data_IF_719340516266
#
_entry.id   IF_719340516266
#
_cell.length_a   1.000
_cell.length_b   1.000
_cell.length_c   1.000
_cell.angle_alpha   90.00
_cell.angle_beta   90.00
_cell.angle_gamma   90.00
#
_symmetry.space_group_name_H-M   'P 1'
#
loop_
_entity.id
_entity.type
_entity.pdbx_description
1 polymer ?
#
# COMPACT_ATOMS: atom_id res chain seq x y z
N UNK A 1 4.34 -46.61 12.78
CA UNK A 1 4.98 -46.10 13.85
C UNK A 1 6.23 -45.09 12.55
N UNK A 2 7.15 -45.88 11.81
CA UNK A 2 8.05 -45.08 10.68
C UNK A 2 7.19 -44.02 9.96
N UNK A 3 6.30 -44.09 9.69
CA UNK A 3 5.26 -43.19 8.37
C UNK A 3 4.83 -41.54 9.26
N UNK A 4 4.71 -42.46 10.68
CA UNK A 4 3.96 -41.08 11.98
C UNK A 4 5.71 -40.26 12.31
N UNK A 5 6.90 -40.78 12.08
CA UNK A 5 7.59 -40.35 12.60
C UNK A 5 8.19 -39.39 11.04
N UNK A 6 8.20 -39.68 10.06
CA UNK A 6 8.27 -38.95 8.83
C UNK A 6 7.33 -38.05 8.88
N UNK A 7 6.12 -37.59 8.93
CA UNK A 7 4.94 -36.75 9.51
C UNK A 7 5.84 -35.81 10.53
N UNK A 8 5.59 -36.03 11.48
CA UNK A 8 6.23 -35.35 12.61
C UNK A 8 7.88 -34.25 11.91
N UNK A 9 8.89 -35.05 11.42
CA UNK A 9 10.00 -34.48 10.79
C UNK A 9 9.56 -33.41 9.99
N UNK A 10 8.75 -33.73 9.29
CA UNK A 10 8.25 -32.46 8.32
C UNK A 10 7.78 -30.92 9.03
N UNK A 11 6.41 -31.51 10.21
CA UNK A 11 5.77 -30.61 10.83
C UNK A 11 7.10 -29.14 11.26
N UNK A 12 8.05 -30.26 12.17
CA UNK A 12 9.13 -29.74 12.41
C UNK A 12 10.05 -28.64 11.49
N UNK A 13 10.07 -29.96 10.49
CA UNK A 13 11.10 -28.78 9.29
C UNK A 13 10.13 -27.31 8.89
N UNK A 14 8.68 -27.76 8.98
CA UNK A 14 7.90 -26.70 8.32
C UNK A 14 8.00 -25.24 9.41
N UNK A 15 7.98 -25.77 10.67
CA UNK A 15 8.04 -24.56 11.81
C UNK A 15 9.64 -24.10 11.93
N UNK A 16 10.58 -24.67 11.44
CA UNK A 16 11.93 -24.33 11.73
C UNK A 16 12.34 -23.16 9.97
N UNK A 17 11.36 -23.69 9.21
CA UNK A 17 11.70 -22.55 7.53
C UNK A 17 10.81 -21.37 8.14
N UNK A 18 10.19 -21.36 9.26
CA UNK A 18 9.86 -19.88 9.32
C UNK A 18 10.35 -18.27 9.84
N UNK A 19 11.69 -19.00 9.45
CA UNK A 19 12.83 -17.21 9.24
C UNK A 19 11.86 -16.10 8.48
N UNK A 20 11.35 -15.21 9.50
CA UNK A 20 10.99 -14.13 8.99
C UNK A 20 12.55 -13.42 8.41
N UNK A 21 12.09 -13.35 6.52
CA UNK A 21 13.27 -12.44 6.20
C UNK A 21 12.95 -11.31 6.27
N UNK A 22 13.06 -10.69 7.38
CA UNK A 22 12.51 -9.10 7.25
C UNK A 22 13.73 -8.53 6.24
N UNK A 23 13.19 -7.87 5.49
CA UNK A 23 14.10 -7.02 4.33
C UNK A 23 15.11 -5.93 4.97
N UNK A 24 16.18 -5.88 4.36
CA UNK A 24 17.19 -5.07 4.79
C UNK A 24 16.67 -3.92 5.18
N UNK A 25 16.00 -2.69 6.08
CA UNK A 25 15.83 -1.79 5.71
C UNK A 25 16.24 -0.28 5.19
N UNK A 26 15.65 0.67 4.53
CA UNK A 26 16.03 1.28 3.62
C UNK A 26 16.94 2.43 4.38
N UNK A 27 17.63 3.09 3.59
CA UNK A 27 18.66 4.29 3.94
C UNK A 27 17.13 5.73 4.41
N UNK A 28 17.48 6.28 5.64
CA UNK A 28 16.62 7.04 6.26
C UNK A 28 16.26 8.07 4.93
N UNK A 29 16.87 8.40 4.50
CA UNK A 29 16.24 9.47 2.93
C UNK A 29 15.77 8.88 2.16
N UNK A 30 15.77 7.63 1.62
CA UNK A 30 15.06 7.11 0.91
C UNK A 30 13.44 6.48 1.56
N UNK A 31 13.53 6.23 2.73
CA UNK A 31 11.98 6.52 3.58
C UNK A 31 11.26 7.45 3.56
N UNK A 32 12.37 8.89 3.37
CA UNK A 32 11.84 9.96 3.76
C UNK A 32 10.87 10.81 2.63
N UNK A 33 11.81 10.21 1.24
CA UNK A 33 11.24 10.86 -0.28
C UNK A 33 10.49 9.99 -0.49
N UNK A 34 9.99 8.38 -0.30
CA UNK A 34 8.66 8.16 0.27
C UNK A 34 7.57 7.81 0.74
N UNK A 35 7.90 8.50 1.93
CA UNK A 35 6.86 9.14 2.87
C UNK A 35 6.25 10.49 2.23
N UNK A 36 7.39 11.26 1.59
CA UNK A 36 6.74 12.43 1.16
C UNK A 36 6.06 12.23 -0.16
N UNK A 37 6.43 11.55 -1.17
CA UNK A 37 5.41 10.84 -2.09
C UNK A 37 4.10 10.37 -1.79
N UNK A 38 3.91 10.15 -0.65
CA UNK A 38 2.61 9.43 -0.59
C UNK A 38 1.89 10.19 -0.24
N UNK A 39 2.49 11.19 0.79
CA UNK A 39 2.15 12.50 1.22
C UNK A 39 1.27 13.49 -0.01
N UNK A 40 2.35 12.84 -0.91
CA UNK A 40 2.01 14.21 -2.34
C UNK A 40 0.86 13.53 -2.79
N UNK A 41 0.35 12.71 -3.23
CA UNK A 41 -0.15 11.44 -3.47
C UNK A 41 -1.87 11.69 -2.71
N UNK A 42 -1.72 11.26 -1.43
CA UNK A 42 -2.69 11.61 -0.68
C UNK A 42 -3.04 12.78 -0.30
N UNK A 43 -2.21 14.26 -0.59
CA UNK A 43 -2.94 15.59 -0.60
C UNK A 43 -3.98 15.97 -2.15
N UNK A 44 -3.51 15.40 -3.44
CA UNK A 44 -3.92 15.66 -4.60
C UNK A 44 -5.01 14.52 -4.36
N UNK A 45 -4.84 13.26 -4.05
CA UNK A 45 -6.30 12.45 -3.36
C UNK A 45 -7.16 13.41 -3.39
N UNK A 46 -7.18 14.01 -2.13
CA UNK A 46 -8.28 14.84 -1.22
C UNK A 46 -8.56 15.82 -2.46
N UNK A 47 -8.08 16.90 -2.91
CA UNK A 47 -8.13 18.41 -3.56
C UNK A 47 -8.92 17.95 -4.58
N UNK A 48 -9.00 16.80 -5.28
CA UNK A 48 -9.30 16.42 -6.87
C UNK A 48 -10.77 15.70 -6.59
N UNK A 49 -10.94 15.19 -5.14
CA UNK A 49 -12.38 14.90 -4.44
C UNK A 49 -13.27 16.36 -4.59
N UNK A 50 -12.39 17.04 -3.89
CA UNK A 50 -13.24 18.44 -3.17
C UNK A 50 -13.68 18.70 -4.71
N UNK A 51 -12.62 19.04 -5.83
CA UNK A 51 -13.30 19.26 -7.29
C UNK A 51 -14.73 18.65 -7.65
N UNK A 52 -14.44 17.00 -7.69
CA UNK A 52 -15.11 16.12 -7.76
C UNK A 52 -16.63 17.08 -6.99
N UNK A 53 -16.89 16.68 -6.01
CA UNK A 53 -17.86 17.11 -5.26
C UNK A 53 -18.36 18.36 -5.74
N UNK A 54 -17.91 19.20 -6.10
CA UNK A 54 -17.97 20.91 -6.71
C UNK A 54 -18.49 20.95 -8.03
N UNK A 55 -17.65 19.99 -8.95
CA UNK A 55 -18.44 20.04 -10.25
C UNK A 55 -19.75 18.84 -10.15
N UNK A 56 -19.78 18.43 -8.95
CA UNK A 56 -21.16 17.22 -8.85
C UNK A 56 -22.36 18.46 -8.96
N UNK A 57 -21.91 19.65 -6.94
CA UNK A 57 -22.97 19.94 -6.11
C UNK A 57 -23.06 21.83 -8.33
N UNK A 58 -22.84 22.08 -9.13
CA UNK A 58 -22.73 22.65 -10.25
C UNK A 58 -23.28 21.60 -11.35
N UNK A 59 -24.06 20.46 -11.40
CA UNK A 59 -24.77 19.65 -12.17
C UNK A 59 -23.42 19.09 -13.20
N UNK A 60 -22.86 19.17 -13.57
CA UNK A 60 -21.59 18.79 -14.44
C UNK A 60 -20.99 17.51 -13.47
N UNK A 61 -21.30 16.23 -14.21
CA UNK A 61 -21.43 14.97 -14.05
C UNK A 61 -20.50 14.17 -14.68
N UNK A 62 -19.99 14.73 -16.01
CA UNK A 62 -19.00 13.84 -16.78
C UNK A 62 -17.35 14.83 -16.09
N UNK A 63 -17.51 16.06 -15.77
CA UNK A 63 -16.66 16.91 -14.92
C UNK A 63 -16.13 16.27 -13.40
N UNK A 64 -17.23 15.97 -13.14
CA UNK A 64 -17.48 15.66 -11.92
C UNK A 64 -16.94 13.97 -11.39
N UNK A 65 -16.96 13.11 -13.05
CA UNK A 65 -16.57 11.82 -12.99
C UNK A 65 -15.20 11.74 -13.27
N UNK A 66 -14.69 12.02 -14.19
CA UNK A 66 -13.33 12.35 -14.27
C UNK A 66 -12.49 12.44 -13.03
N UNK A 67 -12.85 13.76 -12.38
CA UNK A 67 -12.13 14.27 -11.29
C UNK A 67 -12.08 13.15 -9.83
N UNK A 68 -13.20 12.31 -9.96
CA UNK A 68 -13.27 11.48 -8.64
C UNK A 68 -12.84 10.17 -9.54
N UNK A 69 -12.22 9.82 -10.56
CA UNK A 69 -11.94 8.46 -11.02
C UNK A 69 -10.10 8.84 -10.94
N UNK A 70 -9.61 10.38 -10.97
CA UNK A 70 -8.71 11.10 -10.55
C UNK A 70 -8.16 11.04 -9.06
N UNK A 71 -9.23 10.92 -8.27
CA UNK A 71 -8.90 10.98 -7.05
C UNK A 71 -8.43 9.60 -6.31
N UNK A 72 -9.86 8.72 -7.17
CA UNK A 72 -9.39 7.71 -6.37
C UNK A 72 -8.26 6.33 -7.15
N UNK A 73 -7.71 6.66 -8.28
CA UNK A 73 -6.29 6.60 -8.83
C UNK A 73 -5.32 6.92 -7.67
N UNK A 74 -4.90 8.33 -7.46
CA UNK A 74 -4.34 8.86 -6.31
C UNK A 74 -4.10 8.17 -5.22
N UNK A 75 -5.39 7.77 -4.57
CA UNK A 75 -5.63 7.15 -3.72
C UNK A 75 -5.08 5.49 -3.47
N UNK A 76 -5.41 4.98 -4.26
CA UNK A 76 -4.56 3.71 -4.82
C UNK A 76 -3.59 3.74 -5.12
N UNK A 77 -2.82 4.60 -5.48
CA UNK A 77 -1.14 4.57 -5.49
C UNK A 77 -0.75 5.16 -4.44
N UNK A 78 -1.24 5.59 -3.90
CA UNK A 78 -0.38 6.34 -2.14
C UNK A 78 -0.90 4.81 -1.21
N UNK A 79 -1.36 4.14 -1.18
CA UNK A 79 -2.12 3.00 -0.24
C UNK A 79 -1.66 1.78 -0.87
N UNK A 80 -0.52 1.64 -2.55
CA UNK A 80 0.23 1.01 -2.52
C UNK A 80 1.36 1.26 -2.17
N UNK A 81 1.48 2.21 -2.18
CA UNK A 81 3.43 3.06 -1.89
C UNK A 81 3.73 2.71 -0.11
N UNK A 82 2.34 2.87 0.52
CA UNK A 82 2.56 2.50 1.94
C UNK A 82 2.60 1.05 2.56
N UNK A 83 2.06 0.27 1.35
CA UNK A 83 2.71 -1.37 1.86
C UNK A 83 4.36 -1.36 1.77
N UNK A 84 4.71 -0.67 0.16
CA UNK A 84 6.26 -0.78 -0.17
C UNK A 84 7.09 -0.10 1.39
N UNK A 85 6.04 1.07 1.97
CA UNK A 85 6.71 1.80 2.91
C UNK A 85 6.83 0.93 4.50
N UNK A 86 5.97 0.36 4.49
CA UNK A 86 5.48 -0.36 6.33
C UNK A 86 6.69 -1.90 5.60
N UNK A 87 7.05 -2.30 4.43
CA UNK A 87 7.76 -3.38 4.02
C UNK A 87 9.46 -2.70 4.89
N UNK A 88 9.96 -1.96 4.19
CA UNK A 88 11.50 -1.53 4.43
C UNK A 88 11.65 -0.53 5.07
N UNK A 89 10.44 0.18 6.07
CA UNK A 89 10.41 1.62 6.38
C UNK A 89 10.30 1.68 7.86
N UNK A 90 8.88 0.69 7.97
CA UNK A 90 8.83 0.42 9.52
C UNK A 90 8.79 -0.66 10.37
#
# INVERSE_FOLDING_TARGET
MKNLLKIIALIWISMFLSFEVKAERWAEEDCKSLSEHIGVLTYFSGETLDMSDKANKAEKEEEAKELFETSYALSQMAANHTVVYTQFCD
#
